data_IF_694837700593
#
_entry.id   IF_694837700593
#
_cell.length_a   1.000
_cell.length_b   1.000
_cell.length_c   1.000
_cell.angle_alpha   90.00
_cell.angle_beta   90.00
_cell.angle_gamma   90.00
#
_symmetry.space_group_name_H-M   'P 1'
#
loop_
_entity.id
_entity.type
_entity.pdbx_description
1 polymer ?
#
# COMPACT_ATOMS: atom_id res chain seq x y z
N UNK A 1 -18.97 -10.55 -24.05
CA UNK A 1 -17.33 -10.81 -24.57
C UNK A 1 -16.44 -11.49 -22.86
N UNK A 2 -16.60 -13.16 -23.15
CA UNK A 2 -15.81 -13.62 -22.03
C UNK A 2 -14.47 -13.21 -21.84
N UNK A 3 -14.57 -12.77 -19.88
CA UNK A 3 -13.48 -12.74 -19.72
C UNK A 3 -12.04 -13.60 -19.51
N UNK A 4 -10.90 -13.10 -19.69
CA UNK A 4 -9.73 -14.30 -20.16
C UNK A 4 -8.90 -14.08 -18.43
N UNK A 5 -10.09 -14.63 -17.61
CA UNK A 5 -9.04 -15.27 -16.30
C UNK A 5 -8.37 -15.91 -17.24
N UNK A 6 -6.77 -15.38 -16.25
CA UNK A 6 -6.20 -16.00 -16.63
C UNK A 6 -5.78 -17.47 -15.62
N UNK A 7 -5.94 -18.72 -16.34
CA UNK A 7 -5.90 -19.87 -15.79
C UNK A 7 -4.75 -20.67 -15.15
N UNK A 8 -4.67 -21.32 -14.32
CA UNK A 8 -4.43 -21.82 -13.25
C UNK A 8 -3.07 -22.26 -13.69
N UNK A 9 -3.03 -23.12 -15.09
CA UNK A 9 -1.97 -22.76 -15.85
C UNK A 9 -1.03 -21.65 -15.96
N UNK A 10 -2.01 -20.97 -16.32
CA UNK A 10 -1.01 -19.44 -17.35
C UNK A 10 -0.17 -19.44 -16.05
N UNK A 11 -0.92 -18.97 -14.96
CA UNK A 11 0.12 -18.37 -13.95
C UNK A 11 1.64 -19.65 -13.19
N UNK A 12 1.24 -20.75 -13.14
CA UNK A 12 2.21 -21.79 -13.22
C UNK A 12 3.42 -21.55 -14.54
N UNK A 13 2.96 -21.33 -15.48
CA UNK A 13 4.29 -21.34 -16.61
C UNK A 13 4.38 -19.69 -16.63
N UNK A 14 3.86 -18.26 -16.11
CA UNK A 14 4.42 -16.96 -15.83
C UNK A 14 5.62 -17.34 -14.78
N UNK A 15 5.46 -17.73 -14.18
CA UNK A 15 6.28 -18.23 -12.42
C UNK A 15 7.15 -18.89 -12.99
N UNK A 16 7.72 -20.33 -13.91
CA UNK A 16 8.61 -20.50 -14.36
C UNK A 16 9.46 -19.64 -15.23
N UNK A 17 8.75 -18.89 -16.30
CA UNK A 17 9.53 -17.98 -17.15
C UNK A 17 10.24 -17.02 -16.23
N UNK A 18 9.39 -16.01 -15.40
CA UNK A 18 9.70 -15.12 -14.68
C UNK A 18 11.50 -16.50 -13.60
N UNK A 19 11.07 -16.99 -13.21
CA UNK A 19 11.72 -17.78 -12.53
C UNK A 19 13.75 -18.23 -13.63
N UNK A 20 13.10 -18.61 -14.67
CA UNK A 20 14.25 -18.52 -15.47
C UNK A 20 14.94 -17.25 -16.25
N UNK A 21 14.27 -16.16 -16.13
CA UNK A 21 13.97 -14.63 -16.74
C UNK A 21 15.40 -13.87 -15.25
N UNK A 22 15.09 -14.30 -13.87
CA UNK A 22 15.68 -13.51 -13.08
C UNK A 22 16.82 -14.77 -12.62
N UNK A 23 17.39 -16.09 -13.40
CA UNK A 23 18.70 -16.66 -13.51
C UNK A 23 19.31 -16.61 -15.00
N UNK A 24 18.60 -16.16 -15.61
CA UNK A 24 19.72 -15.41 -16.74
C UNK A 24 20.51 -14.52 -16.89
N UNK A 25 21.38 -14.80 -17.65
CA UNK A 25 22.87 -14.13 -17.81
C UNK A 25 22.60 -12.64 -18.46
N UNK A 26 23.09 -11.34 -17.83
CA UNK A 26 22.62 -9.90 -18.38
C UNK A 26 22.87 -10.36 -20.19
N UNK A 27 21.50 -10.05 -20.46
CA UNK A 27 21.82 -9.89 -22.34
C UNK A 27 20.28 -10.93 -22.70
N UNK A 28 19.81 -11.87 -21.69
CA UNK A 28 19.11 -12.90 -22.36
C UNK A 28 17.39 -12.90 -21.41
N UNK A 29 17.49 -11.76 -20.84
CA UNK A 29 16.15 -11.25 -20.26
C UNK A 29 14.97 -10.65 -20.86
N UNK A 30 13.62 -11.66 -20.50
CA UNK A 30 12.59 -10.99 -21.45
C UNK A 30 11.93 -9.36 -20.80
N UNK A 31 11.74 -8.68 -21.60
CA UNK A 31 11.42 -7.34 -21.45
C UNK A 31 10.12 -7.60 -21.30
N UNK A 32 9.48 -8.64 -21.23
CA UNK A 32 7.92 -8.31 -20.05
C UNK A 32 8.04 -8.47 -18.76
N UNK A 33 9.26 -9.07 -18.12
CA UNK A 33 9.77 -8.77 -16.51
C UNK A 33 10.46 -7.35 -16.22
N UNK A 34 10.93 -6.40 -17.37
CA UNK A 34 11.98 -5.44 -16.73
C UNK A 34 11.85 -4.79 -15.90
N UNK A 35 10.63 -4.56 -15.22
CA UNK A 35 10.55 -3.68 -14.33
C UNK A 35 10.67 -4.65 -13.11
N UNK A 36 10.20 -5.79 -12.72
CA UNK A 36 10.35 -6.81 -12.00
C UNK A 36 11.76 -7.43 -11.68
N UNK A 37 12.37 -7.43 -12.58
CA UNK A 37 13.94 -7.44 -12.67
C UNK A 37 14.82 -6.62 -12.17
N UNK A 38 14.53 -5.10 -12.82
CA UNK A 38 14.85 -4.00 -12.11
C UNK A 38 14.93 -4.23 -10.17
N UNK A 39 13.82 -4.44 -9.84
CA UNK A 39 13.50 -4.81 -8.21
C UNK A 39 14.78 -6.14 -7.69
N UNK A 40 14.52 -6.80 -8.68
CA UNK A 40 15.38 -7.81 -8.10
C UNK A 40 16.96 -7.91 -8.31
N UNK A 41 17.33 -6.99 -9.68
CA UNK A 41 18.80 -6.24 -9.47
C UNK A 41 18.99 -5.62 -8.15
N UNK A 42 18.21 -4.42 -7.54
CA UNK A 42 18.29 -3.62 -6.53
C UNK A 42 18.58 -4.36 -5.25
N UNK A 43 17.46 -5.37 -5.41
CA UNK A 43 17.81 -6.17 -4.22
C UNK A 43 18.93 -7.39 -4.46
N UNK A 44 19.68 -7.31 -5.28
CA UNK A 44 21.07 -8.12 -5.28
C UNK A 44 21.58 -7.37 -4.75
N UNK A 45 22.03 -6.26 -5.18
CA UNK A 45 22.75 -4.96 -5.21
C UNK A 45 22.97 -4.68 -3.04
N UNK A 46 21.62 -4.60 -2.54
CA UNK A 46 21.59 -4.43 -1.32
C UNK A 46 21.70 -5.45 -0.89
N UNK A 47 21.42 -6.68 -1.32
CA UNK A 47 21.97 -8.66 -0.45
C UNK A 47 23.63 -8.45 -1.24
N UNK A 48 24.15 -7.81 -1.30
CA UNK A 48 25.69 -7.88 -2.00
C UNK A 48 26.36 -7.02 -1.01
N UNK A 49 25.35 -6.03 -0.29
CA UNK A 49 26.59 -4.74 0.64
C UNK A 49 25.88 -5.52 1.94
N UNK A 50 24.82 -6.25 2.11
CA UNK A 50 24.52 -6.86 3.44
C UNK A 50 24.70 -8.25 3.70
N UNK A 51 25.39 -8.89 3.08
CA UNK A 51 25.43 -10.29 2.93
C UNK A 51 27.13 -10.30 3.74
N UNK A 52 26.98 -11.79 4.38
CA UNK A 52 28.38 -11.99 4.81
C UNK A 52 29.72 -11.93 4.19
N UNK A 53 30.54 -11.04 5.06
CA UNK A 53 31.37 -11.08 4.33
C UNK A 53 32.23 -11.96 3.88
N UNK A 54 33.79 -12.18 2.75
CA UNK A 54 33.98 -12.58 2.62
C UNK A 54 34.86 -14.11 3.39
N UNK A 55 35.36 -13.73 4.10
CA UNK A 55 35.81 -14.57 5.44
C UNK A 55 34.47 -15.53 6.11
N UNK A 56 33.39 -14.68 6.19
CA UNK A 56 32.54 -15.10 6.67
C UNK A 56 31.72 -16.68 6.09
N UNK A 57 31.82 -16.39 4.40
CA UNK A 57 32.09 -17.18 3.00
C UNK A 57 32.34 -18.43 3.21
N UNK A 58 34.07 -18.00 3.36
CA UNK A 58 34.79 -19.13 3.33
C UNK A 58 34.34 -19.88 4.75
N UNK A 59 34.46 -19.24 5.54
CA UNK A 59 34.27 -20.55 6.99
C UNK A 59 32.64 -21.19 6.73
N UNK A 60 32.08 -20.74 6.07
CA UNK A 60 30.68 -21.20 5.90
C UNK A 60 31.09 -22.03 4.92
N UNK A 61 32.17 -21.96 3.52
CA UNK A 61 32.32 -23.29 2.69
C UNK A 61 32.79 -24.29 3.24
N UNK A 62 34.33 -24.07 4.21
CA UNK A 62 34.71 -24.93 4.85
C UNK A 62 33.87 -25.77 5.56
N UNK A 63 33.25 -25.27 6.70
CA UNK A 63 31.81 -25.79 7.06
C UNK A 63 31.00 -26.80 6.58
N UNK A 64 30.69 -26.29 5.52
CA UNK A 64 29.78 -27.18 4.14
C UNK A 64 30.39 -28.29 3.65
N UNK A 65 31.50 -28.10 2.90
CA UNK A 65 32.43 -28.44 2.69
C UNK A 65 33.64 -29.61 3.38
N UNK A 66 33.57 -29.34 4.50
CA UNK A 66 34.33 -29.79 5.82
C UNK A 66 33.14 -30.68 6.09
N UNK A 67 33.30 -32.33 6.08
CA UNK A 67 32.60 -33.49 6.82
C UNK A 67 33.24 -32.79 8.34
N UNK A 68 32.21 -33.08 9.56
CA UNK A 68 31.44 -32.70 10.49
C UNK A 68 33.34 -32.99 11.76
N UNK A 69 33.76 -32.28 12.02
CA UNK A 69 34.57 -32.15 13.18
C UNK A 69 34.09 -33.01 14.59
N UNK A 70 34.90 -33.91 14.90
CA UNK A 70 34.57 -34.28 16.21
C UNK A 70 34.30 -33.07 17.32
N UNK A 71 33.17 -33.83 18.51
CA UNK A 71 33.13 -32.77 19.39
C UNK A 71 34.68 -32.25 20.32
N UNK A 72 34.90 -31.20 20.36
CA UNK A 72 35.81 -30.33 20.66
C UNK A 72 35.52 -29.65 21.77
N UNK A 73 36.14 -29.37 22.91
CA UNK A 73 35.69 -28.78 23.97
C UNK A 73 35.40 -27.21 23.48
N UNK A 74 34.03 -26.91 24.35
CA UNK A 74 33.33 -25.47 23.64
C UNK A 74 34.37 -24.33 23.57
N UNK A 75 34.83 -24.43 22.62
CA UNK A 75 35.05 -23.21 22.22
C UNK A 75 34.32 -21.58 22.36
N UNK A 76 34.38 -20.99 23.32
CA UNK A 76 33.62 -19.97 23.98
C UNK A 76 33.41 -19.37 22.64
N UNK A 77 31.89 -19.61 22.26
CA UNK A 77 30.78 -18.55 21.28
C UNK A 77 30.67 -17.52 21.70
N UNK A 78 32.28 -16.63 21.42
CA UNK A 78 32.51 -15.40 21.25
C UNK A 78 31.21 -14.86 20.04
N UNK A 79 30.07 -14.08 20.11
CA UNK A 79 29.50 -13.71 18.57
C UNK A 79 30.17 -13.06 18.05
N UNK A 80 30.07 -13.49 16.54
CA UNK A 80 31.19 -13.06 15.15
C UNK A 80 30.49 -11.86 15.68
N UNK A 81 32.03 -11.06 15.83
CA UNK A 81 31.62 -9.33 15.48
C UNK A 81 31.68 -9.22 14.18
N UNK A 82 30.16 -9.16 13.59
CA UNK A 82 29.60 -8.44 12.44
C UNK A 82 30.07 -6.55 11.92
N UNK A 83 30.65 -7.28 11.02
CA UNK A 83 31.76 -5.60 10.84
C UNK A 83 30.83 -4.59 10.61
N UNK A 84 31.29 -3.49 10.71
CA UNK A 84 30.56 -2.15 11.06
C UNK A 84 29.50 -2.32 9.98
N UNK A 85 29.38 -2.78 8.92
CA UNK A 85 28.74 -2.37 7.72
C UNK A 85 27.06 -3.17 7.93
N UNK A 86 27.32 -4.52 8.51
CA UNK A 86 26.21 -5.72 9.27
C UNK A 86 25.44 -4.81 9.55
N UNK A 87 26.13 -3.92 10.95
CA UNK A 87 25.80 -2.98 12.07
C UNK A 87 24.56 -2.49 11.55
N UNK A 88 25.14 -1.57 11.04
CA UNK A 88 24.35 -0.37 10.21
C UNK A 88 23.28 -0.46 9.31
N UNK A 89 23.22 -2.25 9.03
CA UNK A 89 22.01 -2.39 8.01
C UNK A 89 21.22 -2.85 8.89
N UNK A 90 21.68 -3.48 9.92
CA UNK A 90 20.71 -3.98 10.92
C UNK A 90 19.76 -3.08 12.09
N UNK A 91 20.88 -1.67 11.63
CA UNK A 91 20.40 -0.44 12.82
C UNK A 91 19.26 0.10 11.87
N UNK A 92 19.58 0.14 10.46
CA UNK A 92 18.75 0.94 8.99
C UNK A 92 17.11 0.34 9.07
N UNK A 93 17.19 -1.16 8.79
CA UNK A 93 15.86 -1.53 9.27
C UNK A 93 15.59 -1.70 10.53
N UNK A 94 15.67 -1.80 11.92
CA UNK A 94 15.15 -1.38 12.69
C UNK A 94 14.64 0.15 13.12
N UNK A 95 15.64 0.86 12.15
CA UNK A 95 14.82 2.41 11.90
C UNK A 95 13.85 2.85 11.37
N UNK A 96 13.72 2.06 10.15
CA UNK A 96 12.83 2.48 9.17
C UNK A 96 11.49 1.12 9.93
N UNK A 97 11.38 -0.09 10.88
CA UNK A 97 10.33 -0.51 11.27
C UNK A 97 10.12 0.64 12.51
N UNK A 98 11.03 0.91 13.30
CA UNK A 98 10.18 1.85 14.20
C UNK A 98 9.60 3.24 13.53
N UNK A 99 10.25 3.78 12.80
CA UNK A 99 9.21 4.53 11.95
C UNK A 99 8.03 4.36 11.19
N UNK A 100 8.12 2.99 10.75
CA UNK A 100 6.55 2.53 10.23
C UNK A 100 5.65 2.14 11.45
N UNK A 101 6.02 2.00 12.32
CA UNK A 101 5.23 1.71 13.82
C UNK A 101 4.59 2.51 14.05
N UNK A 102 5.62 4.30 14.37
CA UNK A 102 5.07 5.19 14.75
C UNK A 102 4.21 6.30 13.94
N UNK A 103 4.76 5.46 12.28
CA UNK A 103 3.63 6.24 11.66
C UNK A 103 2.38 5.30 11.73
N UNK A 104 2.21 4.37 11.88
CA UNK A 104 0.97 3.01 11.74
C UNK A 104 0.23 3.74 13.21
N UNK A 105 1.08 3.81 14.38
CA UNK A 105 0.30 4.36 15.75
C UNK A 105 -0.40 5.73 15.62
N UNK A 106 0.21 6.68 15.02
CA UNK A 106 -0.43 8.02 14.41
C UNK A 106 -1.45 7.90 14.09
N UNK A 107 -1.49 7.28 12.68
CA UNK A 107 -2.66 6.73 12.11
C UNK A 107 -3.40 6.61 13.03
N UNK A 108 -3.46 5.61 14.01
CA UNK A 108 -4.54 4.51 14.97
C UNK A 108 -5.23 5.71 15.74
N UNK A 109 -4.31 6.31 16.58
CA UNK A 109 -4.71 7.66 16.90
C UNK A 109 -5.61 9.09 16.57
N UNK A 110 -5.49 9.03 15.45
CA UNK A 110 -5.74 10.39 14.52
C UNK A 110 -7.35 9.70 14.30
N UNK A 111 -7.67 8.57 14.42
CA UNK A 111 -9.36 8.08 13.58
C UNK A 111 -10.17 9.15 14.33
N UNK A 112 -9.97 9.66 15.58
CA UNK A 112 -10.91 10.08 16.80
C UNK A 112 -10.78 11.77 16.85
N UNK A 113 -9.49 12.14 16.12
CA UNK A 113 -9.45 13.39 15.95
C UNK A 113 -10.50 14.26 15.23
N UNK A 114 -10.69 15.40 15.44
CA UNK A 114 -11.64 16.24 14.93
C UNK A 114 -10.68 17.05 14.33
N UNK A 115 -11.62 18.11 13.50
CA UNK A 115 -11.18 19.52 13.22
C UNK A 115 -10.91 20.39 14.12
N UNK A 116 -9.78 20.75 13.68
CA UNK A 116 -8.74 21.40 14.68
C UNK A 116 -8.08 20.70 15.61
N UNK A 117 -8.19 19.38 15.68
CA UNK A 117 -7.16 19.02 16.25
C UNK A 117 -5.74 18.50 15.69
N UNK A 118 -4.57 18.29 16.60
CA UNK A 118 -3.48 18.36 15.83
C UNK A 118 -3.43 16.89 14.76
N UNK A 119 -3.23 15.92 15.11
CA UNK A 119 -3.89 14.71 14.47
C UNK A 119 -4.66 14.96 13.23
N UNK A 120 -5.93 15.72 13.07
CA UNK A 120 -6.12 15.76 11.66
C UNK A 120 -5.89 15.17 10.36
N UNK A 121 -4.79 16.18 10.11
CA UNK A 121 -4.23 16.26 9.13
C UNK A 121 -3.37 14.60 8.76
N UNK A 122 -3.08 13.86 9.60
CA UNK A 122 -2.96 12.19 9.62
C UNK A 122 -4.26 11.71 9.53
N UNK A 123 -5.30 12.13 10.11
CA UNK A 123 -6.77 11.25 9.89
C UNK A 123 -6.82 11.70 8.69
N UNK A 124 -6.94 12.64 7.27
CA UNK A 124 -7.58 13.06 6.20
C UNK A 124 -6.34 12.41 5.14
N UNK A 125 -4.96 12.19 5.21
CA UNK A 125 -3.54 11.78 4.67
C UNK A 125 -3.85 10.40 4.67
N UNK A 126 -4.28 9.77 6.11
CA UNK A 126 -4.67 8.02 5.88
C UNK A 126 -5.91 7.88 4.66
N UNK A 127 -6.83 8.90 5.19
CA UNK A 127 -8.27 9.11 4.27
C UNK A 127 -7.58 8.77 2.56
N UNK A 128 -6.80 9.80 1.85
CA UNK A 128 -6.92 9.94 0.76
C UNK A 128 -5.40 8.79 0.49
N UNK A 129 -4.62 8.37 1.20
CA UNK A 129 -4.38 7.33 0.87
C UNK A 129 -4.39 6.16 0.34
N UNK A 130 -5.63 5.60 1.28
CA UNK A 130 -6.97 4.76 1.45
C UNK A 130 -7.77 4.73 -0.22
N UNK A 131 -8.15 6.02 -0.38
CA UNK A 131 -8.47 6.42 -1.70
C UNK A 131 -7.32 6.23 -2.86
N UNK A 132 -6.29 6.33 -2.93
CA UNK A 132 -5.34 6.14 -3.87
C UNK A 132 -5.38 4.15 -4.25
N UNK A 133 -5.58 3.86 -3.26
CA UNK A 133 -5.53 2.13 -3.08
C UNK A 133 -6.64 1.28 -3.11
N UNK A 134 -8.06 2.56 -3.63
CA UNK A 134 -9.00 2.22 -4.30
C UNK A 134 -8.92 1.90 -5.68
N UNK A 135 -9.11 0.67 -6.15
CA UNK A 135 -8.82 0.86 -7.48
C UNK A 135 -10.07 1.08 -8.36
N UNK A 136 -11.04 0.49 -8.43
CA UNK A 136 -12.65 0.96 -8.86
C UNK A 136 -13.06 2.03 -8.88
N UNK A 137 -13.58 3.02 -9.53
CA UNK A 137 -14.34 4.49 -9.89
C UNK A 137 -15.41 4.13 -9.48
N UNK A 138 -16.21 2.83 -9.07
CA UNK A 138 -17.37 3.25 -8.18
C UNK A 138 -17.13 3.06 -6.72
N UNK A 139 -16.30 2.06 -6.14
CA UNK A 139 -15.60 1.65 -4.76
C UNK A 139 -15.00 2.99 -4.44
N UNK A 140 -14.36 4.01 -4.96
CA UNK A 140 -13.93 5.35 -4.68
C UNK A 140 -15.11 6.08 -4.61
N UNK A 141 -16.27 5.69 -5.42
CA UNK A 141 -17.75 6.36 -5.10
C UNK A 141 -17.69 6.56 -3.78
N UNK A 142 -18.40 4.71 -3.25
CA UNK A 142 -18.69 4.37 -1.98
C UNK A 142 -17.58 5.13 -1.10
N UNK A 143 -16.82 4.76 -0.85
CA UNK A 143 -15.36 5.50 -0.18
C UNK A 143 -15.53 6.76 0.23
N UNK A 144 -15.80 7.82 -0.80
CA UNK A 144 -15.80 9.23 -0.48
C UNK A 144 -17.57 9.27 0.11
N UNK A 145 -18.65 8.68 -0.42
CA UNK A 145 -19.42 9.06 0.65
C UNK A 145 -19.72 8.22 2.27
N UNK A 146 -18.46 7.01 2.39
CA UNK A 146 -18.03 6.70 3.84
C UNK A 146 -17.20 8.01 4.46
N UNK A 147 -16.51 8.64 4.03
CA UNK A 147 -16.05 10.08 4.22
C UNK A 147 -17.13 11.19 4.56
N UNK A 148 -17.83 11.49 3.86
CA UNK A 148 -18.93 12.14 3.82
C UNK A 148 -19.88 11.75 5.13
N UNK A 149 -20.26 10.76 5.39
CA UNK A 149 -20.65 10.22 6.87
C UNK A 149 -20.12 10.27 8.10
N UNK A 150 -18.70 10.17 7.93
CA UNK A 150 -18.01 10.32 8.91
C UNK A 150 -17.69 11.73 9.42
N UNK A 151 -17.75 12.91 8.28
CA UNK A 151 -17.45 13.93 8.88
C UNK A 151 -18.66 14.84 9.21
N UNK A 152 -20.52 14.15 9.22
CA UNK A 152 -21.28 14.64 9.95
C UNK A 152 -21.10 13.77 11.17
N UNK A 153 -20.80 13.16 11.41
CA UNK A 153 -20.09 12.09 12.81
C UNK A 153 -19.38 12.95 13.59
N UNK A 154 -18.19 13.80 12.79
CA UNK A 154 -17.16 15.08 13.74
C UNK A 154 -18.18 15.56 13.57
N UNK A 155 -18.88 16.57 12.98
CA UNK A 155 -19.70 17.76 13.27
C UNK A 155 -20.10 17.27 14.69
N UNK A 156 -21.38 16.39 14.54
CA UNK A 156 -22.19 15.81 15.72
C UNK A 156 -21.01 16.03 17.18
N UNK A 157 -19.56 15.07 16.96
CA UNK A 157 -18.88 14.97 18.14
C UNK A 157 -18.25 16.56 19.15
N UNK A 158 -18.13 17.75 18.08
CA UNK A 158 -18.09 18.87 17.79
C UNK A 158 -18.79 19.25 18.75
N UNK A 159 -20.30 19.43 17.96
CA UNK A 159 -21.27 19.82 18.77
C UNK A 159 -21.94 19.31 20.25
N UNK A 160 -21.50 18.24 20.39
CA UNK A 160 -21.30 17.12 21.64
C UNK A 160 -20.21 17.73 22.62
N UNK A 161 -18.99 17.67 22.03
CA UNK A 161 -18.01 18.59 23.08
C UNK A 161 -18.00 19.79 23.20
N UNK A 162 -18.40 21.28 22.71
CA UNK A 162 -18.65 22.62 22.91
C UNK A 162 -19.80 22.28 23.45
N UNK A 163 -20.82 21.75 23.95
CA UNK A 163 -22.56 21.99 24.29
C UNK A 163 -22.66 23.03 25.32
N UNK A 164 -21.60 22.59 26.22
CA UNK A 164 -21.74 23.74 27.18
C UNK A 164 -20.99 24.98 27.53
N UNK A 165 -20.19 25.25 25.93
CA UNK A 165 -19.12 26.13 26.19
C UNK A 165 -20.11 27.23 25.59
N UNK A 166 -21.17 27.66 25.41
CA UNK A 166 -21.59 28.52 24.16
C UNK A 166 -21.19 28.15 23.02
N UNK A 167 -20.22 27.47 22.27
CA UNK A 167 -20.21 27.48 20.98
C UNK A 167 -18.82 27.05 21.32
N UNK A 168 -18.59 25.77 19.95
CA UNK A 168 -17.18 25.02 19.48
C UNK A 168 -16.77 26.23 18.44
N UNK A 169 -15.29 25.72 17.98
CA UNK A 169 -14.29 26.33 17.03
C UNK A 169 -15.24 26.25 15.58
N UNK A 170 -15.40 27.67 15.53
CA UNK A 170 -16.15 27.57 13.99
C UNK A 170 -15.10 27.32 13.21
N UNK A 171 -14.16 27.39 12.75
CA UNK A 171 -13.27 26.80 12.19
C UNK A 171 -12.93 25.06 11.57
N UNK A 172 -13.37 24.62 12.96
CA UNK A 172 -13.61 23.16 12.79
C UNK A 172 -14.97 22.50 12.40
N UNK A 173 -16.10 23.58 12.66
CA UNK A 173 -17.15 23.44 12.09
C UNK A 173 -17.26 23.49 10.37
N UNK A 174 -16.98 24.82 9.72
CA UNK A 174 -16.56 24.67 8.57
C UNK A 174 -15.84 24.09 8.16
N UNK A 175 -14.71 23.57 8.21
CA UNK A 175 -13.65 22.56 7.76
C UNK A 175 -14.55 21.13 7.47
N UNK A 176 -15.54 20.72 8.46
CA UNK A 176 -15.95 19.40 8.73
C UNK A 176 -16.98 19.48 7.48
N UNK A 177 -17.58 20.41 7.61
CA UNK A 177 -18.67 21.03 6.33
C UNK A 177 -18.14 20.82 4.92
N UNK A 178 -17.08 21.74 4.57
CA UNK A 178 -16.37 21.24 3.58
C UNK A 178 -15.97 20.30 2.69
N UNK A 179 -15.55 19.69 3.63
CA UNK A 179 -15.06 18.11 3.32
C UNK A 179 -16.02 17.32 3.10
N UNK A 180 -17.17 17.60 4.13
CA UNK A 180 -18.67 16.79 3.68
C UNK A 180 -18.91 17.12 2.39
N UNK A 181 -19.27 18.14 1.93
CA UNK A 181 -20.19 18.56 0.62
C UNK A 181 -19.06 18.02 -0.18
N UNK A 182 -17.54 18.03 -0.38
CA UNK A 182 -16.62 17.80 -1.56
C UNK A 182 -16.50 16.26 -1.52
N UNK A 183 -16.94 15.36 -0.46
CA UNK A 183 -17.17 14.00 -0.58
C UNK A 183 -18.42 13.59 -0.78
N UNK A 184 -18.99 14.18 -0.26
CA UNK A 184 -20.55 14.14 -0.92
C UNK A 184 -20.83 14.23 -2.43
N UNK A 185 -20.47 15.26 -2.92
CA UNK A 185 -20.45 15.93 -4.19
C UNK A 185 -19.43 15.02 -5.36
N UNK A 186 -18.02 14.56 -4.53
CA UNK A 186 -17.47 13.47 -5.37
C UNK A 186 -18.02 12.25 -5.17
N UNK A 187 -18.33 11.61 -4.41
CA UNK A 187 -19.05 10.19 -3.88
C UNK A 187 -20.25 10.18 -5.10
N UNK A 188 -21.23 11.27 -5.03
CA UNK A 188 -22.34 10.72 -5.47
C UNK A 188 -22.32 11.04 -7.28
N UNK A 189 -21.47 11.77 -7.68
CA UNK A 189 -20.97 12.58 -9.34
C UNK A 189 -20.40 10.98 -9.52
N UNK A 190 -19.18 10.22 -9.22
CA UNK A 190 -18.85 9.46 -9.42
C UNK A 190 -19.84 8.13 -9.84
N UNK A 191 -20.84 7.86 -8.71
CA UNK A 191 -21.80 6.72 -8.84
C UNK A 191 -22.77 7.24 -9.77
N UNK A 192 -23.37 8.44 -10.02
CA UNK A 192 -23.83 8.71 -11.28
C UNK A 192 -23.47 8.51 -12.59
N UNK A 193 -22.36 8.79 -12.79
CA UNK A 193 -21.93 8.44 -14.13
C UNK A 193 -21.61 6.85 -14.34
N UNK A 194 -21.59 6.02 -13.74
CA UNK A 194 -21.64 4.57 -13.55
C UNK A 194 -23.35 4.49 -14.37
N UNK A 195 -23.92 4.88 -13.72
CA UNK A 195 -25.54 4.42 -14.14
C UNK A 195 -26.06 5.02 -14.95
N UNK A 196 -25.70 6.57 -15.62
CA UNK A 196 -25.18 6.68 -16.81
C UNK A 196 -24.80 5.92 -18.08
N UNK A 197 -23.96 5.55 -17.85
CA UNK A 197 -23.23 4.49 -18.22
C UNK A 197 -23.80 3.40 -18.83
N UNK A 198 -24.42 2.80 -18.11
CA UNK A 198 -25.40 1.34 -18.31
C UNK A 198 -26.63 2.12 -18.95
N UNK A 199 -27.10 3.18 -18.80
CA UNK A 199 -28.51 3.82 -19.64
C UNK A 199 -28.20 4.30 -20.63
N UNK A 200 -26.97 4.94 -20.77
CA UNK A 200 -26.92 4.92 -22.26
C UNK A 200 -26.62 3.97 -23.47
N UNK A 201 -26.74 2.78 -23.36
CA UNK A 201 -26.74 1.70 -24.36
C UNK A 201 -28.01 1.38 -24.30
N UNK A 202 -29.18 1.84 -23.54
CA UNK A 202 -30.18 1.47 -23.17
C UNK A 202 -31.43 2.69 -23.98
N UNK A 203 -30.85 4.05 -23.58
CA UNK A 203 -31.32 5.30 -23.91
C UNK A 203 -31.11 4.94 -25.68
N UNK A 204 -29.63 4.69 -26.41
CA UNK A 204 -29.47 4.85 -27.18
C UNK A 204 -30.49 3.83 -27.73
N UNK A 205 -30.70 2.35 -27.74
CA UNK A 205 -31.47 1.81 -28.03
C UNK A 205 -32.89 2.37 -28.44
N UNK A 206 -33.59 2.80 -27.15
CA UNK A 206 -34.68 3.68 -27.05
C UNK A 206 -34.67 5.20 -28.51
N UNK A 207 -33.50 5.32 -28.11
CA UNK A 207 -33.27 6.55 -29.69
C UNK A 207 -33.47 5.99 -30.77
N UNK A 208 -33.16 4.69 -30.80
CA UNK A 208 -32.80 4.29 -32.26
C UNK A 208 -34.40 3.52 -32.87
N UNK A 209 -34.93 3.24 -31.83
CA UNK A 209 -36.63 2.65 -31.93
C UNK A 209 -37.40 3.69 -32.25
N UNK A 210 -36.97 5.11 -31.33
CA UNK A 210 -38.27 6.07 -31.85
C UNK A 210 -38.18 6.42 -33.27
N UNK A 211 -36.84 6.57 -33.40
CA UNK A 211 -36.55 6.98 -35.15
C UNK A 211 -36.33 5.58 -36.00
N UNK A 212 -37.06 4.55 -35.89
CA UNK A 212 -37.45 3.65 -36.48
C UNK A 212 -39.12 3.64 -36.72
N UNK A 213 -39.76 4.56 -36.05
CA UNK A 213 -41.26 4.22 -36.12
C UNK A 213 -41.51 6.12 -37.04
N UNK A 214 -40.56 6.46 -37.58
CA UNK A 214 -41.59 7.74 -38.44
C UNK A 214 -40.76 7.21 -40.06
#
# INVERSE_FOLDING_TARGET
MVGRGITPLGRRRQRERFARAVDALPGDADPEFADELAVVALLREAAATSGPDEAARARMRERVLGASPPPGPAADRRPPRGGARGRLAVALVAALCLVLSLAGMSVLLSRDALPGDALYGVKRTAESASLGLTFDEESKGYKRLEFAAARVAELETLVDRYRDSGGGPLGGYLTALADFDADAAAGSRALAARGSGADRLTLGALRDWATSQT
#
